data_IF_399346337526
#
_entry.id   IF_399346337526
#
_cell.length_a   1.000
_cell.length_b   1.000
_cell.length_c   1.000
_cell.angle_alpha   90.00
_cell.angle_beta   90.00
_cell.angle_gamma   90.00
#
_symmetry.space_group_name_H-M   'P 1'
#
loop_
_entity.id
_entity.type
_entity.pdbx_description
1 polymer ?
#
# COMPACT_ATOMS: atom_id res chain seq x y z
N UNK A 1 -2.66 38.43 8.80
CA UNK A 1 -2.20 37.45 9.77
C UNK A 1 -0.99 36.83 9.04
N UNK A 2 0.21 37.49 8.85
CA UNK A 2 1.37 37.18 7.41
C UNK A 2 1.91 36.09 7.85
N UNK A 3 1.67 34.48 7.08
CA UNK A 3 2.48 33.62 6.70
C UNK A 3 3.36 33.44 6.24
N UNK A 4 4.13 33.35 7.21
CA UNK A 4 5.95 33.20 7.39
C UNK A 4 6.12 31.50 6.41
N UNK A 5 6.39 31.56 5.71
CA UNK A 5 7.08 30.02 5.26
C UNK A 5 8.41 29.91 5.53
N UNK A 6 9.05 29.19 6.09
CA UNK A 6 9.98 28.68 6.37
C UNK A 6 10.74 28.07 5.01
N UNK A 7 11.78 28.18 4.62
CA UNK A 7 12.75 27.69 3.86
C UNK A 7 13.25 26.42 3.90
N UNK A 8 12.89 25.45 2.77
CA UNK A 8 13.78 23.78 2.80
C UNK A 8 15.08 24.08 2.69
N UNK A 9 16.23 23.71 3.31
CA UNK A 9 17.00 23.45 3.23
C UNK A 9 17.68 22.24 2.37
N UNK A 10 18.72 22.11 1.08
CA UNK A 10 18.98 21.19 0.50
C UNK A 10 20.25 20.65 0.89
N UNK A 11 20.49 18.97 0.67
CA UNK A 11 21.08 17.72 1.53
C UNK A 11 22.53 18.37 1.35
N UNK A 12 23.76 17.56 2.01
CA UNK A 12 24.95 17.64 2.21
C UNK A 12 25.90 17.32 0.76
N UNK A 13 26.96 18.09 0.11
CA UNK A 13 27.42 18.18 -0.68
C UNK A 13 28.48 17.05 -0.42
N UNK A 14 28.86 16.49 -1.12
CA UNK A 14 30.35 15.29 -1.39
C UNK A 14 31.23 16.06 -1.45
N UNK A 15 32.67 15.52 -0.89
CA UNK A 15 33.60 16.12 -0.97
C UNK A 15 34.45 15.37 -1.60
N UNK A 16 34.35 15.80 -3.40
CA UNK A 16 35.75 15.47 -4.40
C UNK A 16 37.41 15.20 -3.55
N UNK A 17 37.14 14.23 -3.07
CA UNK A 17 39.47 13.81 -2.68
C UNK A 17 39.58 13.08 -4.36
N UNK A 18 40.36 13.82 -4.98
CA UNK A 18 41.55 13.60 -6.21
C UNK A 18 42.02 12.10 -5.50
N UNK A 19 42.14 11.16 -6.23
CA UNK A 19 43.61 10.39 -5.84
C UNK A 19 44.30 9.82 -6.92
N UNK A 20 45.57 10.16 -7.06
CA UNK A 20 46.93 10.08 -7.60
C UNK A 20 46.58 8.49 -8.10
N UNK A 21 46.81 8.20 -9.82
CA UNK A 21 47.12 6.88 -10.02
C UNK A 21 48.73 6.26 -10.19
N UNK A 22 49.09 6.04 -9.61
CA UNK A 22 50.38 4.79 -9.51
C UNK A 22 50.00 3.54 -9.90
N UNK A 23 50.36 3.46 -11.04
CA UNK A 23 51.09 2.15 -11.84
C UNK A 23 51.81 1.33 -11.32
N UNK A 24 51.09 0.25 -10.29
CA UNK A 24 52.24 -0.93 -9.73
C UNK A 24 51.99 -2.16 -10.43
N UNK A 25 53.09 -2.72 -11.98
CA UNK A 25 52.81 -3.82 -12.63
C UNK A 25 52.60 -4.91 -11.26
N UNK A 26 51.43 -5.62 -11.04
CA UNK A 26 51.25 -6.77 -10.14
C UNK A 26 50.99 -7.81 -11.38
N UNK A 27 51.63 -9.11 -10.81
CA UNK A 27 52.24 -10.08 -11.81
C UNK A 27 50.93 -10.81 -11.30
N UNK A 28 50.26 -11.96 -12.40
CA UNK A 28 49.14 -12.57 -12.01
C UNK A 28 48.76 -13.50 -10.47
N UNK A 29 47.93 -13.05 -9.97
CA UNK A 29 46.84 -14.44 -9.24
C UNK A 29 45.76 -14.22 -9.63
N UNK A 30 45.25 -14.69 -10.95
CA UNK A 30 43.75 -14.71 -11.15
C UNK A 30 42.37 -15.32 -10.05
N UNK A 31 42.78 -14.91 -8.92
CA UNK A 31 41.41 -15.60 -8.40
C UNK A 31 40.38 -15.44 -8.66
N UNK A 32 39.13 -16.83 -8.78
CA UNK A 32 38.35 -16.34 -9.43
C UNK A 32 37.06 -15.49 -8.63
N UNK A 33 36.98 -14.63 -10.24
CA UNK A 33 35.76 -13.15 -9.65
C UNK A 33 34.40 -14.14 -9.26
N UNK A 34 34.38 -14.50 -8.08
CA UNK A 34 33.14 -14.68 -7.78
C UNK A 34 31.81 -13.79 -7.90
N UNK A 35 31.38 -14.41 -9.38
CA UNK A 35 30.26 -13.30 -9.85
C UNK A 35 29.25 -13.09 -8.38
N UNK A 36 29.04 -11.67 -8.01
CA UNK A 36 28.00 -11.34 -7.34
C UNK A 36 26.84 -12.06 -7.71
N UNK A 37 26.10 -12.72 -7.39
CA UNK A 37 24.75 -13.05 -7.65
C UNK A 37 24.00 -12.01 -7.75
N UNK A 38 23.18 -11.74 -8.91
CA UNK A 38 22.42 -10.28 -8.76
C UNK A 38 21.27 -10.63 -7.19
N UNK A 39 21.64 -9.58 -6.56
CA UNK A 39 20.62 -9.93 -5.20
C UNK A 39 19.16 -9.90 -5.95
N UNK A 40 18.32 -11.08 -5.15
CA UNK A 40 17.34 -11.60 -5.60
C UNK A 40 15.98 -10.45 -5.45
N UNK A 41 16.08 -10.43 -6.95
CA UNK A 41 14.61 -9.37 -7.18
C UNK A 41 13.48 -9.08 -6.06
N UNK A 42 13.16 -7.94 -6.18
CA UNK A 42 11.80 -8.28 -4.44
C UNK A 42 10.45 -8.48 -5.02
N UNK A 43 9.76 -9.28 -4.91
CA UNK A 43 8.44 -9.41 -5.40
C UNK A 43 7.65 -8.16 -5.44
N UNK A 44 7.09 -8.78 -7.30
CA UNK A 44 6.79 -7.40 -7.71
C UNK A 44 4.48 -8.01 -7.66
N UNK A 45 3.92 -7.13 -7.45
CA UNK A 45 2.82 -7.29 -7.86
C UNK A 45 2.15 -6.06 -8.31
N UNK A 46 0.90 -6.37 -9.43
CA UNK A 46 -0.12 -5.56 -9.99
C UNK A 46 -1.03 -5.09 -8.96
N UNK A 47 -1.08 -3.96 -8.93
CA UNK A 47 -2.66 -3.83 -8.68
C UNK A 47 -3.79 -2.81 -9.93
N UNK A 48 -5.18 -3.68 -9.60
CA UNK A 48 -5.96 -3.37 -10.02
C UNK A 48 -7.11 -2.33 -9.04
N UNK A 49 -7.20 -1.42 -9.08
CA UNK A 49 -7.70 -0.37 -8.41
C UNK A 49 -8.85 0.02 -9.34
N UNK A 50 -10.35 -0.08 -8.03
CA UNK A 50 -11.75 -0.10 -8.89
C UNK A 50 -12.48 1.30 -7.94
N UNK A 51 -12.90 1.81 -8.43
CA UNK A 51 -13.78 3.20 -7.51
C UNK A 51 -15.02 2.99 -7.59
N UNK A 52 -15.33 2.45 -6.09
CA UNK A 52 -16.89 1.91 -5.76
C UNK A 52 -17.98 3.27 -5.65
N UNK A 53 -17.45 4.58 -5.46
CA UNK A 53 -17.88 5.44 -5.10
C UNK A 53 -18.27 6.64 -6.29
N UNK A 54 -19.48 6.94 -6.51
CA UNK A 54 -20.18 7.76 -7.35
C UNK A 54 -19.56 9.41 -6.96
N UNK A 55 -19.01 9.71 -5.63
CA UNK A 55 -18.96 10.67 -5.21
C UNK A 55 -17.85 11.54 -6.31
N UNK A 56 -18.24 12.67 -6.70
CA UNK A 56 -17.41 13.29 -7.56
C UNK A 56 -15.80 14.40 -7.24
N UNK A 57 -15.58 14.38 -5.93
CA UNK A 57 -14.71 14.45 -5.19
C UNK A 57 -13.93 13.48 -5.10
N UNK A 58 -14.09 12.43 -5.24
CA UNK A 58 -13.29 10.73 -5.12
C UNK A 58 -12.24 11.06 -7.02
N UNK A 59 -12.96 11.64 -7.88
CA UNK A 59 -12.50 11.56 -9.36
C UNK A 59 -10.97 12.26 -9.21
N UNK A 60 -10.82 13.21 -8.66
CA UNK A 60 -9.49 13.90 -8.95
C UNK A 60 -8.27 13.44 -8.17
N UNK A 61 -8.75 12.73 -6.90
CA UNK A 61 -8.08 11.45 -6.30
C UNK A 61 -7.45 10.41 -7.00
N UNK A 62 -8.62 9.89 -7.69
CA UNK A 62 -8.35 8.23 -8.48
C UNK A 62 -8.35 8.69 -9.85
N UNK A 63 -7.78 9.82 -10.46
CA UNK A 63 -7.36 10.04 -11.79
C UNK A 63 -5.99 9.06 -11.91
N UNK A 64 -5.29 8.52 -13.30
CA UNK A 64 -4.80 7.77 -13.67
C UNK A 64 -2.89 8.84 -12.98
N UNK A 65 -3.09 9.93 -12.97
CA UNK A 65 -1.90 10.53 -12.83
C UNK A 65 -1.49 10.47 -10.72
N UNK A 66 -2.69 10.91 -10.11
CA UNK A 66 -2.89 10.51 -8.69
C UNK A 66 -2.47 9.40 -8.24
N UNK A 67 -3.15 8.18 -9.13
CA UNK A 67 -3.30 6.66 -8.40
C UNK A 67 -1.89 6.20 -8.85
N UNK A 68 -1.10 6.70 -9.58
CA UNK A 68 0.39 6.83 -10.17
C UNK A 68 1.31 7.21 -9.12
N UNK A 69 0.96 8.46 -9.03
CA UNK A 69 1.83 9.05 -7.39
C UNK A 69 1.52 8.38 -6.12
N UNK A 70 0.33 8.19 -5.90
CA UNK A 70 0.40 7.14 -4.64
C UNK A 70 0.66 6.14 -4.59
N UNK A 71 1.14 4.73 -5.60
CA UNK A 71 1.93 4.07 -6.03
C UNK A 71 3.52 4.25 -6.01
N UNK A 72 4.12 5.27 -6.16
CA UNK A 72 4.95 5.57 -6.27
C UNK A 72 5.49 5.65 -4.52
N UNK A 73 4.50 6.86 -3.72
CA UNK A 73 4.75 6.51 -2.42
C UNK A 73 4.35 5.41 -1.17
N UNK A 74 3.59 4.44 -2.12
CA UNK A 74 3.61 3.52 -1.54
C UNK A 74 5.20 2.31 -1.85
N UNK A 75 5.20 2.38 -2.74
CA UNK A 75 6.48 2.04 -3.02
C UNK A 75 7.88 2.37 -2.43
N UNK A 76 7.38 3.57 -1.51
CA UNK A 76 8.59 4.63 -1.51
C UNK A 76 8.29 4.10 0.42
N UNK A 77 7.15 4.21 0.88
CA UNK A 77 7.13 4.08 2.32
C UNK A 77 6.86 2.60 2.62
N UNK A 78 6.31 1.53 1.90
CA UNK A 78 6.35 0.37 2.27
C UNK A 78 7.58 -0.53 2.78
N UNK A 79 8.42 -0.49 3.56
CA UNK A 79 9.88 -0.36 3.98
C UNK A 79 9.62 -1.33 5.45
N UNK A 80 10.83 -1.79 5.59
CA UNK A 80 11.50 -1.77 7.14
C UNK A 80 11.58 -0.67 7.72
N UNK A 81 11.88 -0.51 8.99
CA UNK A 81 12.53 0.25 10.20
C UNK A 81 13.52 0.73 9.56
N UNK A 82 14.33 0.12 8.82
CA UNK A 82 15.89 0.12 8.13
C UNK A 82 15.95 0.48 6.77
N UNK A 83 14.24 0.99 6.77
CA UNK A 83 14.39 1.33 5.12
C UNK A 83 14.87 0.25 3.86
N UNK A 84 14.34 -0.48 4.19
CA UNK A 84 14.79 -1.88 3.33
C UNK A 84 13.52 -1.99 2.41
N UNK A 85 13.32 -2.02 1.27
CA UNK A 85 11.99 -2.74 0.32
C UNK A 85 11.81 -3.88 0.54
N UNK A 86 10.20 -4.51 0.82
CA UNK A 86 10.37 -5.56 0.92
C UNK A 86 9.43 -6.26 -0.02
N UNK A 87 8.24 -5.50 -0.87
CA UNK A 87 7.83 -5.73 -2.11
C UNK A 87 7.71 -4.68 -2.90
N UNK A 88 7.37 -4.64 -4.25
CA UNK A 88 7.16 -3.73 -5.32
C UNK A 88 5.88 -3.42 -5.71
N UNK A 89 5.09 -2.49 -6.05
CA UNK A 89 3.71 -2.31 -6.57
C UNK A 89 3.63 -1.35 -7.55
N UNK A 90 2.83 -2.41 -9.22
CA UNK A 90 2.78 -1.42 -10.11
C UNK A 90 1.13 -1.32 -10.37
N UNK A 91 0.99 -0.51 -10.81
CA UNK A 91 -0.12 -0.16 -11.17
C UNK A 91 -0.52 -1.15 -12.92
N UNK A 92 -1.88 -1.83 -12.67
CA UNK A 92 -1.98 -2.45 -14.06
C UNK A 92 -3.29 -1.84 -14.24
N UNK A 93 -4.25 -1.46 -13.82
CA UNK A 93 -5.42 -0.97 -13.97
C UNK A 93 -6.13 0.23 -13.29
N UNK A 94 -6.91 1.30 -13.72
CA UNK A 94 -7.92 1.64 -13.15
C UNK A 94 -9.29 1.79 -13.47
N UNK A 95 -10.40 1.32 -13.11
CA UNK A 95 -11.86 1.06 -13.70
C UNK A 95 -12.63 2.26 -12.38
N UNK A 96 -13.27 3.10 -13.03
CA UNK A 96 -13.99 4.35 -12.70
C UNK A 96 -15.78 3.77 -12.23
N UNK A 97 -16.45 4.45 -11.53
CA UNK A 97 -17.73 3.98 -11.00
C UNK A 97 -18.40 4.54 -11.85
N UNK A 98 -18.04 4.80 -13.11
CA UNK A 98 -18.91 4.90 -14.12
C UNK A 98 -19.25 3.67 -15.19
N UNK A 99 -17.72 3.04 -15.24
CA UNK A 99 -17.76 1.72 -16.22
C UNK A 99 -18.11 0.67 -15.33
N UNK A 100 -18.49 0.35 -14.12
CA UNK A 100 -18.53 -0.64 -13.24
C UNK A 100 -20.40 -0.26 -12.47
N UNK A 101 -21.13 0.46 -12.91
CA UNK A 101 -22.01 0.67 -11.74
C UNK A 101 -23.10 -0.53 -12.21
N UNK A 102 -23.13 -0.81 -13.29
CA UNK A 102 -24.52 -1.76 -13.89
C UNK A 102 -23.92 -2.93 -13.62
N UNK A 103 -22.34 -3.28 -13.32
CA UNK A 103 -22.03 -4.85 -13.04
C UNK A 103 -23.10 -5.20 -11.76
N UNK A 104 -23.05 -6.66 -11.99
CA UNK A 104 -24.13 -7.56 -10.87
C UNK A 104 -22.94 -8.20 -10.25
N UNK A 105 -22.04 -7.53 -9.87
CA UNK A 105 -20.96 -8.33 -8.72
C UNK A 105 -21.97 -7.61 -7.57
N UNK A 106 -21.91 -7.93 -6.63
CA UNK A 106 -22.84 -7.84 -5.02
C UNK A 106 -22.19 -6.03 -4.59
N UNK A 107 -20.60 -6.62 -4.60
CA UNK A 107 -19.54 -5.70 -4.46
C UNK A 107 -19.47 -4.46 -4.78
N UNK A 108 -20.10 -3.93 -5.80
CA UNK A 108 -20.37 -3.03 -6.32
C UNK A 108 -21.93 -1.59 -5.54
N UNK A 109 -22.51 -3.02 -5.06
CA UNK A 109 -23.79 -2.26 -4.56
C UNK A 109 -23.23 -2.17 -2.90
N UNK A 110 -22.95 -2.82 -2.45
CA UNK A 110 -22.41 -3.21 -1.08
C UNK A 110 -21.33 -1.70 -0.30
N UNK A 111 -20.71 -1.23 -1.41
CA UNK A 111 -19.87 -0.21 -1.33
C UNK A 111 -20.67 1.17 -1.40
N UNK A 112 -22.11 1.05 -1.06
CA UNK A 112 -22.78 1.90 -1.22
C UNK A 112 -23.86 1.23 0.19
N UNK A 113 -23.18 0.99 1.31
CA UNK A 113 -23.85 0.53 2.51
C UNK A 113 -22.93 0.50 3.67
N UNK A 114 -23.13 0.63 4.52
CA UNK A 114 -22.10 0.19 5.55
C UNK A 114 -21.65 -0.96 5.78
N UNK A 115 -20.15 -0.95 5.85
CA UNK A 115 -19.11 -1.90 5.69
C UNK A 115 -19.33 -3.00 6.49
N UNK A 116 -19.37 -4.62 6.11
CA UNK A 116 -19.59 -5.80 6.73
C UNK A 116 -18.49 -6.74 6.09
N UNK A 117 -17.36 -6.86 7.08
CA UNK A 117 -16.34 -7.43 6.17
C UNK A 117 -16.39 -8.81 6.22
N UNK A 118 -17.32 -9.25 6.57
CA UNK A 118 -17.83 -10.72 6.06
C UNK A 118 -18.95 -10.72 4.95
N UNK A 119 -19.90 -9.84 4.87
CA UNK A 119 -20.40 -9.68 3.73
C UNK A 119 -19.56 -9.41 2.48
N UNK A 120 -18.79 -8.49 2.60
CA UNK A 120 -17.97 -7.46 1.83
C UNK A 120 -16.52 -8.57 1.14
N UNK A 121 -16.32 -9.68 2.11
CA UNK A 121 -15.77 -10.48 1.63
C UNK A 121 -16.38 -11.69 0.73
N UNK A 122 -17.68 -12.25 0.92
CA UNK A 122 -18.71 -12.88 0.20
C UNK A 122 -18.51 -12.13 -0.93
N UNK A 123 -18.93 -11.38 -1.14
CA UNK A 123 -19.39 -10.73 -2.17
C UNK A 123 -17.94 -10.61 -3.21
N UNK A 124 -16.52 -9.85 -2.74
CA UNK A 124 -15.33 -10.03 -3.45
C UNK A 124 -15.18 -11.45 -4.13
N UNK A 125 -15.64 -12.69 -3.42
CA UNK A 125 -15.07 -14.10 -3.54
C UNK A 125 -16.09 -14.52 -4.87
N UNK A 126 -17.03 -14.04 -5.21
CA UNK A 126 -18.06 -14.33 -5.88
C UNK A 126 -18.09 -13.53 -6.87
N UNK A 127 -17.03 -12.05 -6.83
CA UNK A 127 -17.14 -11.18 -8.16
C UNK A 127 -16.34 -11.98 -8.83
N UNK A 128 -17.01 -12.23 -10.25
CA UNK A 128 -16.93 -12.44 -12.04
C UNK A 128 -16.37 -11.62 -12.51
N UNK A 129 -16.83 -10.54 -12.87
CA UNK A 129 -17.09 -9.27 -12.99
C UNK A 129 -15.11 -8.53 -13.60
N UNK A 130 -14.61 -8.90 -14.92
CA UNK A 130 -13.43 -8.47 -14.89
C UNK A 130 -12.88 -7.05 -14.75
N UNK A 131 -14.04 -6.34 -14.80
CA UNK A 131 -14.10 -4.64 -14.68
C UNK A 131 -13.78 -4.08 -12.90
N UNK A 132 -14.61 -5.48 -12.03
CA UNK A 132 -14.35 -5.19 -11.11
C UNK A 132 -13.88 -5.95 -10.18
N UNK A 133 -13.16 -7.02 -10.78
CA UNK A 133 -11.93 -7.90 -10.05
C UNK A 133 -11.11 -8.74 -11.13
N UNK A 134 -9.70 -8.74 -10.59
CA UNK A 134 -8.80 -9.48 -11.37
C UNK A 134 -8.18 -10.10 -10.51
N UNK A 135 -8.29 -11.38 -10.70
CA UNK A 135 -7.99 -12.73 -10.40
C UNK A 135 -6.37 -12.59 -10.13
N UNK A 136 -5.74 -11.61 -11.07
CA UNK A 136 -3.85 -11.98 -10.84
C UNK A 136 -3.49 -10.69 -10.49
N UNK A 137 -4.47 -9.88 -9.70
CA UNK A 137 -3.25 -8.55 -9.41
C UNK A 137 -4.41 -8.67 -7.84
N UNK A 138 -3.49 -7.86 -7.25
CA UNK A 138 -4.28 -7.15 -5.72
C UNK A 138 -5.33 -5.98 -5.96
N UNK A 139 -6.04 -6.49 -5.37
CA UNK A 139 -7.17 -5.57 -5.70
C UNK A 139 -7.48 -4.31 -4.80
N UNK A 140 -7.86 -3.43 -5.50
CA UNK A 140 -7.13 -1.82 -4.89
C UNK A 140 -8.92 -1.53 -4.89
N UNK A 141 -10.03 -1.26 -3.71
CA UNK A 141 -11.38 -0.38 -3.91
C UNK A 141 -11.17 0.47 -3.05
N UNK A 142 -11.46 2.00 -4.01
CA UNK A 142 -11.61 3.16 -3.64
C UNK A 142 -13.17 3.11 -3.20
N UNK A 143 -13.46 3.38 -2.20
CA UNK A 143 -15.24 3.75 -1.90
C UNK A 143 -15.67 4.99 -0.85
N UNK A 144 -16.42 4.88 -0.79
CA UNK A 144 -16.75 6.38 0.48
C UNK A 144 -17.51 5.72 1.90
N UNK A 145 -16.44 5.81 2.78
CA UNK A 145 -16.73 5.07 4.11
C UNK A 145 -17.57 5.66 5.14
N UNK A 146 -17.14 7.18 4.70
CA UNK A 146 -18.21 8.22 5.43
C UNK A 146 -19.00 8.92 4.71
N UNK A 147 -20.38 8.64 4.94
CA UNK A 147 -21.16 9.31 4.38
C UNK A 147 -22.17 9.99 4.94
N UNK A 148 -22.60 11.05 5.67
CA UNK A 148 -23.89 11.16 6.12
C UNK A 148 -25.33 10.97 5.57
N UNK A 149 -25.19 11.22 4.59
CA UNK A 149 -26.42 11.01 4.03
C UNK A 149 -26.97 9.92 4.02
N UNK A 150 -26.31 8.74 3.72
CA UNK A 150 -26.20 7.47 3.89
C UNK A 150 -26.60 6.72 4.86
N UNK A 151 -25.81 7.73 6.02
CA UNK A 151 -25.79 7.17 7.57
C UNK A 151 -24.30 6.23 7.86
N UNK A 152 -23.45 6.02 7.22
CA UNK A 152 -22.25 5.66 7.34
C UNK A 152 -21.35 6.83 7.96
N UNK A 153 -21.01 6.26 8.99
CA UNK A 153 -19.92 7.67 10.17
C UNK A 153 -18.45 6.42 10.51
N UNK A 154 -18.35 5.14 9.37
CA UNK A 154 -17.09 4.56 9.25
C UNK A 154 -15.52 5.26 8.44
N UNK A 155 -14.65 6.49 9.16
CA UNK A 155 -14.11 6.91 8.41
C UNK A 155 -12.77 6.11 8.19
N UNK A 156 -13.13 4.75 8.27
CA UNK A 156 -11.69 4.05 8.01
C UNK A 156 -11.60 3.32 6.80
N UNK A 157 -10.55 2.67 6.78
CA UNK A 157 -10.32 1.64 5.31
C UNK A 157 -9.83 0.56 5.92
N UNK A 158 -9.72 -0.96 5.68
CA UNK A 158 -9.87 -1.78 5.62
C UNK A 158 -9.23 -3.33 4.53
N UNK A 159 -8.00 -3.84 5.20
CA UNK A 159 -7.21 -4.74 4.36
C UNK A 159 -7.34 -6.55 4.72
N UNK A 160 -7.24 -7.00 3.77
CA UNK A 160 -7.68 -8.35 3.85
C UNK A 160 -6.70 -9.95 3.45
N UNK A 161 -5.91 -10.14 4.10
CA UNK A 161 -5.54 -11.59 3.75
C UNK A 161 -6.19 -12.56 3.78
N UNK A 162 -7.15 -12.54 2.27
CA UNK A 162 -7.98 -13.18 1.78
C UNK A 162 -7.75 -15.24 1.14
N UNK A 163 -7.20 -15.88 1.94
CA UNK A 163 -6.11 -17.20 1.38
C UNK A 163 -5.27 -16.78 0.81
N UNK A 164 -4.27 -15.91 0.53
CA UNK A 164 -3.56 -15.46 -0.54
C UNK A 164 -4.14 -15.27 -1.93
N UNK A 165 -5.15 -14.21 -1.54
CA UNK A 165 -5.84 -13.30 -2.88
C UNK A 165 -6.55 -12.28 -2.07
N UNK A 166 -4.90 -11.55 -1.73
CA UNK A 166 -5.16 -9.81 -1.08
C UNK A 166 -6.34 -8.93 -1.17
N UNK A 167 -6.78 -8.00 -1.14
CA UNK A 167 -7.93 -6.83 -1.81
C UNK A 167 -7.46 -5.90 -0.29
N UNK A 168 -7.42 -4.84 -0.71
CA UNK A 168 -8.05 -3.50 0.59
C UNK A 168 -9.25 -2.76 -0.18
N UNK A 169 -9.83 -2.00 0.99
CA UNK A 169 -10.68 -0.72 0.91
C UNK A 169 -9.92 0.62 1.42
N UNK A 170 -9.82 1.68 0.35
CA UNK A 170 -9.55 2.65 0.73
C UNK A 170 -10.32 3.48 0.62
N UNK A 171 -10.93 4.60 1.66
CA UNK A 171 -11.69 5.44 1.19
C UNK A 171 -11.04 6.69 1.26
N UNK A 172 -12.04 7.21 0.08
CA UNK A 172 -11.87 8.28 -1.01
C UNK A 172 -11.00 9.61 -0.61
N UNK A 173 -11.19 9.75 0.55
CA UNK A 173 -10.78 11.21 1.51
C UNK A 173 -9.70 11.30 1.66
N UNK A 174 -9.37 9.68 2.77
CA UNK A 174 -7.80 9.45 3.10
C UNK A 174 -6.41 9.27 1.94
N UNK A 175 -7.39 9.71 0.85
CA UNK A 175 -6.11 10.04 -0.72
C UNK A 175 -5.72 10.93 -0.28
N UNK A 176 -6.28 11.77 -0.27
CA UNK A 176 -6.05 13.65 -0.07
C UNK A 176 -4.60 13.81 0.72
N UNK A 177 -5.40 13.69 2.35
CA UNK A 177 -4.40 13.81 3.36
C UNK A 177 -3.33 12.52 3.09
N UNK A 178 -3.39 11.39 2.75
CA UNK A 178 -2.36 10.37 3.36
C UNK A 178 -2.42 10.35 4.79
N UNK A 179 -2.65 11.02 5.81
CA UNK A 179 -3.30 10.90 7.10
C UNK A 179 -2.73 9.29 7.47
N UNK A 180 -2.25 9.12 8.46
CA UNK A 180 -1.99 7.50 9.03
C UNK A 180 -1.82 6.42 7.74
N UNK A 181 -1.09 6.50 6.93
CA UNK A 181 -0.36 5.80 5.66
C UNK A 181 -1.71 4.88 5.25
N UNK A 182 -2.96 4.82 4.39
CA UNK A 182 -3.54 4.18 4.71
C UNK A 182 -3.53 2.85 3.28
N UNK A 183 -2.83 3.23 2.43
CA UNK A 183 -2.39 2.27 1.77
C UNK A 183 -1.46 1.07 2.15
N UNK A 184 -0.14 2.04 3.00
CA UNK A 184 0.90 1.04 3.48
C UNK A 184 0.39 -0.16 4.74
N UNK A 185 -0.97 0.59 5.48
CA UNK A 185 -1.44 0.06 6.95
C UNK A 185 -2.48 -1.33 6.02
N UNK A 186 -3.07 -0.73 5.36
CA UNK A 186 -4.14 -1.80 4.71
C UNK A 186 -3.66 -2.95 3.77
N UNK A 187 -2.66 -2.86 3.01
CA UNK A 187 -1.89 -3.64 2.52
C UNK A 187 -0.84 -4.33 3.75
N UNK A 188 -0.62 -4.02 4.84
CA UNK A 188 -0.03 -4.72 6.11
C UNK A 188 -1.29 -5.37 6.33
N UNK A 189 -2.44 -5.34 6.54
CA UNK A 189 -3.24 -6.61 6.76
C UNK A 189 -3.39 -7.57 5.47
N UNK A 190 -3.22 -6.93 4.35
CA UNK A 190 -3.30 -7.47 2.96
C UNK A 190 -2.43 -8.64 3.14
N UNK A 191 -1.29 -8.64 3.47
CA UNK A 191 0.00 -9.61 4.03
C UNK A 191 0.07 -10.13 5.02
N UNK A 192 -0.84 -10.39 5.59
CA UNK A 192 -1.59 -10.99 7.06
C UNK A 192 -0.96 -10.79 8.42
N UNK A 193 -0.68 -9.14 8.55
CA UNK A 193 -0.04 -8.52 9.55
C UNK A 193 -1.82 -8.06 10.37
N UNK A 194 -1.48 -7.93 11.89
CA UNK A 194 -2.51 -7.63 12.66
C UNK A 194 -2.13 -6.06 13.37
N UNK A 195 -3.20 -5.35 14.43
CA UNK A 195 -2.55 -4.30 14.70
C UNK A 195 -1.83 -4.44 15.64
N UNK A 196 -0.75 -3.25 15.92
CA UNK A 196 -0.02 -3.29 16.92
C UNK A 196 -0.45 -1.53 18.35
N UNK A 197 -0.22 -1.36 19.17
CA UNK A 197 -0.69 -0.59 19.77
C UNK A 197 0.39 0.37 20.11
N UNK A 198 0.20 1.74 20.02
CA UNK A 198 1.42 2.49 20.09
C UNK A 198 0.74 3.42 21.78
N UNK A 199 1.12 3.00 22.49
CA UNK A 199 0.74 4.05 23.80
C UNK A 199 1.04 5.30 24.13
N UNK A 200 0.08 6.00 24.27
CA UNK A 200 0.19 7.48 24.50
C UNK A 200 0.42 7.78 23.33
N UNK A 201 0.32 7.16 22.04
CA UNK A 201 0.78 8.18 21.00
C UNK A 201 -0.83 9.03 20.41
N UNK A 202 -0.19 10.36 19.92
CA UNK A 202 -1.14 11.48 19.40
C UNK A 202 -1.14 11.29 18.29
N UNK A 203 -2.04 11.94 17.49
CA UNK A 203 -1.87 11.65 15.50
C UNK A 203 -0.93 12.42 14.76
N UNK A 204 0.03 13.44 15.81
CA UNK A 204 1.19 13.72 15.31
C UNK A 204 2.45 12.94 16.03
N UNK A 205 2.35 11.76 16.43
CA UNK A 205 3.67 10.82 17.07
C UNK A 205 3.88 10.10 15.78
N UNK A 206 5.39 9.66 15.62
CA UNK A 206 5.73 8.87 14.47
C UNK A 206 5.26 7.08 15.09
N UNK A 207 5.00 6.65 14.34
CA UNK A 207 4.52 5.16 14.72
C UNK A 207 4.67 4.03 14.07
N UNK A 208 4.76 2.71 14.29
CA UNK A 208 4.93 1.74 13.30
C UNK A 208 3.88 1.88 12.13
N UNK A 209 3.97 1.36 11.11
CA UNK A 209 2.73 1.30 10.01
C UNK A 209 1.60 0.19 10.35
N UNK A 210 1.44 -0.54 11.68
CA UNK A 210 0.20 -0.96 11.47
C UNK A 210 -0.23 -0.64 12.96
N UNK A 211 0.26 0.62 13.47
CA UNK A 211 -0.18 0.87 14.37
C UNK A 211 -1.82 1.61 14.75
N UNK A 212 -2.58 1.30 15.52
CA UNK A 212 -4.24 1.12 15.88
C UNK A 212 -4.41 1.80 17.03
N UNK A 213 -5.39 2.88 16.97
CA UNK A 213 -6.71 3.85 17.64
C UNK A 213 -7.51 2.89 18.54
N UNK A 214 -7.75 1.21 17.50
CA UNK A 214 -8.22 0.13 18.47
C UNK A 214 -7.86 -0.32 19.48
N UNK A 215 -6.51 -0.21 19.74
CA UNK A 215 -6.08 -0.65 21.03
C UNK A 215 -6.95 0.25 22.33
N UNK A 216 -7.42 1.27 21.81
CA UNK A 216 -7.98 2.08 23.39
C UNK A 216 -7.12 3.18 24.04
N UNK A 217 -5.73 2.91 23.49
CA UNK A 217 -3.89 3.71 23.84
C UNK A 217 -3.53 4.64 23.59
N UNK A 218 -3.78 4.73 22.36
CA UNK A 218 -3.79 6.47 21.82
C UNK A 218 -4.34 6.60 20.12
N UNK A 219 -4.05 7.08 19.02
CA UNK A 219 -4.38 7.19 18.15
C UNK A 219 -3.89 6.81 16.96
N UNK A 220 -3.17 5.88 16.93
CA UNK A 220 -2.60 5.44 16.05
C UNK A 220 -1.26 5.96 15.64
N UNK A 221 -1.17 7.78 15.51
CA UNK A 221 -0.42 8.26 15.26
C UNK A 221 0.07 8.73 13.70
N UNK A 222 1.27 8.68 13.45
CA UNK A 222 1.81 8.64 12.20
C UNK A 222 2.15 8.06 10.80
N UNK A 223 1.98 6.85 11.58
CA UNK A 223 2.50 5.21 10.63
C UNK A 223 3.61 5.34 9.82
N UNK A 224 4.41 6.03 10.07
CA UNK A 224 5.58 6.53 9.11
C UNK A 224 6.80 5.68 9.78
N UNK A 225 6.92 5.04 10.67
CA UNK A 225 8.42 4.38 11.47
C UNK A 225 8.54 2.94 10.45
N UNK A 226 7.79 2.24 9.29
CA UNK A 226 8.06 1.06 8.94
C UNK A 226 8.03 -0.23 9.46
N UNK A 227 7.69 -0.90 8.85
CA UNK A 227 7.49 -2.51 9.89
C UNK A 227 9.05 -3.10 9.99
N UNK A 228 8.16 -3.67 11.49
CA UNK A 228 9.62 -4.17 12.18
C UNK A 228 9.98 -5.45 11.37
N UNK A 229 11.07 -6.36 12.01
CA UNK A 229 11.51 -7.68 11.60
C UNK A 229 10.57 -8.48 11.38
N UNK A 230 9.76 -8.53 12.54
CA UNK A 230 8.68 -9.89 12.49
C UNK A 230 7.41 -9.68 11.53
N UNK A 231 6.97 -8.49 11.27
CA UNK A 231 6.23 -7.90 10.20
C UNK A 231 6.45 -8.06 9.02
N UNK A 232 7.89 -7.85 8.92
CA UNK A 232 8.89 -7.84 7.55
C UNK A 232 8.93 -9.29 6.93
N UNK A 233 8.95 -10.23 7.89
CA UNK A 233 8.74 -11.55 7.75
C UNK A 233 7.72 -12.23 7.14
N UNK A 234 6.69 -12.03 7.95
CA UNK A 234 5.37 -12.23 7.76
C UNK A 234 4.94 -11.71 6.45
N UNK A 235 5.40 -10.94 5.92
CA UNK A 235 5.07 -10.25 4.83
C UNK A 235 5.95 -10.62 3.43
N UNK A 236 6.82 -11.11 3.89
CA UNK A 236 7.61 -12.00 2.77
C UNK A 236 7.57 -13.07 2.55
N UNK A 237 7.06 -13.94 3.50
CA UNK A 237 6.29 -15.61 3.55
C UNK A 237 5.01 -15.08 2.85
N UNK A 238 3.87 -14.33 3.04
CA UNK A 238 3.03 -13.71 2.64
C UNK A 238 3.14 -13.31 1.06
N UNK A 239 4.10 -12.83 0.59
CA UNK A 239 4.17 -12.39 -0.65
C UNK A 239 4.77 -13.71 -1.42
N UNK A 240 5.26 -14.71 -0.76
CA UNK A 240 5.36 -16.17 -1.82
C UNK A 240 4.23 -16.45 -1.66
N UNK A 241 3.04 -17.06 -0.88
CA UNK A 241 1.58 -17.45 -1.03
C UNK A 241 1.54 -16.56 -2.15
N UNK A 242 1.14 -15.20 -1.80
CA UNK A 242 -0.05 -14.43 -3.09
C UNK A 242 1.01 -14.32 -4.28
N UNK A 243 2.11 -14.15 -4.77
CA UNK A 243 2.56 -14.32 -5.80
C UNK A 243 2.32 -15.78 -6.84
N UNK A 244 2.15 -16.85 -5.78
CA UNK A 244 2.10 -18.21 -6.06
C UNK A 244 0.37 -18.06 -6.74
N UNK A 245 -0.53 -17.52 -5.70
CA UNK A 245 -2.08 -17.81 -5.90
C UNK A 245 -2.30 -16.45 -7.01
N UNK A 246 -1.89 -15.70 -7.24
CA UNK A 246 -1.77 -14.84 -8.21
C UNK A 246 -1.58 -15.47 -9.60
N UNK A 247 -0.98 -16.18 -9.78
CA UNK A 247 -0.41 -17.07 -10.95
C UNK A 247 -0.76 -17.85 -11.44
N UNK A 248 -1.64 -17.81 -10.86
CA UNK A 248 -2.79 -19.39 -11.22
C UNK A 248 -3.46 -18.85 -12.62
N UNK A 249 -4.41 -20.06 -13.22
CA UNK A 249 -5.73 -19.71 -13.95
C UNK A 249 -6.59 -18.96 -13.01
N UNK A 250 -7.55 -18.48 -13.18
CA UNK A 250 -8.95 -17.88 -13.01
C UNK A 250 -9.64 -19.39 -12.57
N UNK A 251 -10.07 -19.61 -11.15
CA UNK A 251 -11.20 -20.44 -10.20
C UNK A 251 -12.75 -19.72 -10.48
#
# INVERSE_FOLDING_TARGET
MTVHSLPWKPARARVLRRLAVMATLVCGLSAPIAQAQPAPSLPAFDLNVVVLTPQEQARDQTSLGAMRQQIEWLNRDFVTQDDRHLVTFRLKSIQDYASIKDSHCELVSLAQKAYDGDAWNQAFNACNDPTVRDPKAINVYIYDSYSPRLGYADANSHGRYNKARPYIFVDWDRLRTRDQSPFEHELGHAFGLGHVCAVGAERGSDTNIMASAECGKGSGGRRNIGFNPEQADTILRSAIRIARMLAQPPR
#
